data_IF_506244858262
#
_entry.id   IF_506244858262
#
_cell.length_a   1.000
_cell.length_b   1.000
_cell.length_c   1.000
_cell.angle_alpha   90.00
_cell.angle_beta   90.00
_cell.angle_gamma   90.00
#
_symmetry.space_group_name_H-M   'P 1'
#
loop_
_entity.id
_entity.type
_entity.pdbx_description
1 polymer ?
#
# COMPACT_ATOMS: atom_id res chain seq x y z
N UNK A 1 -6.79 -27.05 -19.68
CA UNK A 1 -8.21 -25.83 -19.56
C UNK A 1 -6.68 -24.72 -18.79
N UNK A 2 -7.02 -23.69 -19.18
CA UNK A 2 -5.86 -23.11 -18.62
C UNK A 2 -6.29 -22.13 -17.09
N UNK A 3 -5.85 -22.30 -16.10
CA UNK A 3 -6.38 -21.71 -14.91
C UNK A 3 -5.56 -20.32 -15.13
N UNK A 4 -6.20 -19.11 -15.47
CA UNK A 4 -5.89 -17.58 -15.66
C UNK A 4 -5.73 -17.62 -14.34
N UNK A 5 -4.80 -17.53 -13.44
CA UNK A 5 -4.80 -17.08 -12.10
C UNK A 5 -5.01 -15.69 -12.19
N UNK A 6 -6.19 -15.14 -11.75
CA UNK A 6 -6.24 -13.89 -11.18
C UNK A 6 -6.13 -13.23 -10.33
N UNK A 7 -5.27 -12.75 -10.29
CA UNK A 7 -4.50 -12.11 -8.93
C UNK A 7 -5.30 -11.13 -8.39
N UNK A 8 -6.03 -11.93 -7.27
CA UNK A 8 -7.09 -11.56 -6.57
C UNK A 8 -6.43 -11.18 -4.99
N UNK A 9 -6.47 -9.88 -4.58
CA UNK A 9 -6.69 -9.22 -3.50
C UNK A 9 -6.98 -7.62 -3.23
N UNK A 10 -6.05 -6.90 -2.26
CA UNK A 10 -6.18 -5.74 -1.71
C UNK A 10 -5.28 -5.18 -2.20
N UNK A 11 -5.80 -3.57 -3.56
CA UNK A 11 -4.24 -2.80 -3.26
C UNK A 11 -4.18 -1.80 -1.84
N UNK A 12 -2.73 -1.64 -1.63
CA UNK A 12 -2.58 -0.61 -0.14
C UNK A 12 -3.06 1.35 -0.81
N UNK A 13 -4.09 1.53 0.10
CA UNK A 13 -4.22 3.15 -0.65
C UNK A 13 -3.40 4.08 -1.06
N UNK A 14 -2.25 3.83 -0.24
CA UNK A 14 -1.27 4.58 -0.85
C UNK A 14 -0.06 4.17 -1.86
N UNK A 15 0.45 2.58 -1.87
CA UNK A 15 1.47 2.68 -3.19
C UNK A 15 0.52 1.97 -4.34
N UNK A 16 -0.79 1.04 -4.21
CA UNK A 16 -1.45 0.95 -4.98
C UNK A 16 -0.96 -0.81 -5.23
N UNK A 17 0.25 -1.79 -4.51
CA UNK A 17 0.74 -2.94 -4.81
C UNK A 17 -0.60 -3.60 -3.79
N UNK A 18 -0.68 -5.23 -4.33
CA UNK A 18 -1.39 -5.82 -3.53
C UNK A 18 -0.80 -6.73 -3.12
N UNK A 19 -1.38 -6.21 -1.52
CA UNK A 19 -0.28 -6.97 -0.55
C UNK A 19 -1.27 -7.60 0.67
N UNK A 20 -2.73 -7.36 0.33
CA UNK A 20 -3.89 -8.36 1.12
C UNK A 20 -4.52 -9.51 0.92
N UNK A 21 -5.09 -10.67 1.09
CA UNK A 21 -5.75 -11.25 0.63
C UNK A 21 -7.36 -11.01 0.57
N UNK A 22 -7.88 -10.36 1.44
CA UNK A 22 -9.16 -9.69 1.68
C UNK A 22 -9.24 -8.40 1.91
N UNK A 23 -10.50 -7.92 2.31
CA UNK A 23 -10.73 -6.56 2.84
C UNK A 23 -11.01 -6.74 4.30
N UNK A 24 -10.94 -7.65 5.10
CA UNK A 24 -10.90 -7.67 6.32
C UNK A 24 -9.26 -8.11 6.62
N UNK A 25 -8.88 -8.70 5.85
CA UNK A 25 -7.11 -9.15 6.42
C UNK A 25 -6.53 -7.27 5.89
N UNK A 26 -6.82 -6.93 5.27
CA UNK A 26 -6.42 -5.59 4.96
C UNK A 26 -6.99 -4.33 6.07
N UNK A 27 -7.81 -4.35 7.20
CA UNK A 27 -8.06 -3.36 8.13
C UNK A 27 -7.10 -3.19 8.81
N UNK A 28 -7.06 -2.39 9.11
CA UNK A 28 -5.95 -1.82 10.47
C UNK A 28 -4.69 -1.85 9.81
N UNK A 29 -4.55 -3.17 8.92
CA UNK A 29 -2.85 -3.89 8.71
C UNK A 29 -1.88 -2.83 8.12
N UNK A 30 -0.58 -2.72 7.99
CA UNK A 30 0.46 -1.79 7.81
C UNK A 30 0.96 -2.65 6.84
N UNK A 31 0.97 -1.57 5.84
CA UNK A 31 1.31 -2.01 3.93
C UNK A 31 3.14 -2.21 4.19
N UNK A 32 2.91 -3.42 4.07
CA UNK A 32 4.52 -3.76 3.53
C UNK A 32 5.49 -3.45 3.00
N UNK A 33 4.88 -2.82 1.66
CA UNK A 33 5.64 -2.00 0.82
C UNK A 33 5.69 -0.71 1.39
N UNK A 34 4.54 -0.35 1.38
CA UNK A 34 5.22 1.60 1.98
C UNK A 34 4.62 2.00 2.96
N UNK A 35 4.61 1.19 4.31
CA UNK A 35 4.42 1.16 5.93
C UNK A 35 3.32 2.35 6.10
N UNK A 36 2.58 2.44 4.98
CA UNK A 36 1.05 2.91 5.59
C UNK A 36 0.25 1.76 5.88
N UNK A 37 -0.39 2.41 7.24
CA UNK A 37 -1.77 1.70 7.90
C UNK A 37 -2.75 2.18 6.73
N UNK A 38 -3.21 0.77 7.34
CA UNK A 38 -4.70 0.51 6.02
C UNK A 38 -5.96 0.91 7.38
N UNK A 39 -6.42 2.23 7.11
CA UNK A 39 -7.41 3.06 8.15
C UNK A 39 -9.05 3.62 7.13
N UNK A 40 -8.61 2.80 5.87
CA UNK A 40 -9.78 3.20 5.12
C UNK A 40 -10.04 4.62 4.45
N UNK A 41 -8.71 5.29 4.47
CA UNK A 41 -8.46 6.43 4.07
C UNK A 41 -7.69 6.68 2.61
N UNK A 42 -8.51 7.75 2.17
CA UNK A 42 -7.68 7.38 0.21
C UNK A 42 -8.04 8.87 0.10
N UNK A 43 -7.05 9.99 -1.08
CA UNK A 43 -6.30 10.74 -1.56
C UNK A 43 -6.39 11.90 -0.25
N UNK A 44 -7.08 12.86 -0.23
CA UNK A 44 -6.74 13.93 0.90
C UNK A 44 -7.71 13.72 2.19
N UNK A 45 -8.10 12.73 2.38
CA UNK A 45 -8.91 12.22 3.97
C UNK A 45 -7.70 12.47 4.44
N UNK A 46 -7.90 12.90 5.96
CA UNK A 46 -7.13 12.55 6.83
C UNK A 46 -7.03 11.43 7.77
N UNK A 47 -5.94 10.72 7.19
CA UNK A 47 -5.89 9.61 8.61
C UNK A 47 -4.87 9.92 10.02
N UNK A 48 -6.03 9.29 11.27
CA UNK A 48 -5.57 9.24 12.33
C UNK A 48 -4.28 8.44 13.04
N UNK A 49 -4.56 7.31 11.85
CA UNK A 49 -3.12 6.40 12.32
C UNK A 49 -1.60 6.51 11.85
N UNK A 50 -1.92 7.31 10.62
CA UNK A 50 -1.02 7.85 9.61
C UNK A 50 -0.15 9.58 10.05
N UNK A 51 -1.00 10.02 10.66
CA UNK A 51 -1.17 11.25 10.91
C UNK A 51 -0.64 11.88 9.92
N UNK A 52 -1.62 12.05 8.26
CA UNK A 52 -1.48 12.52 7.29
C UNK A 52 -2.44 11.96 6.59
N UNK A 53 -2.67 12.73 5.57
CA UNK A 53 -3.29 12.13 3.89
C UNK A 53 -2.76 11.31 3.50
N UNK A 54 -3.13 10.10 2.76
CA UNK A 54 -2.16 9.81 1.53
C UNK A 54 -1.48 10.52 0.30
N UNK A 55 -2.06 11.36 0.14
CA UNK A 55 -1.41 12.55 -0.71
C UNK A 55 -0.16 13.08 -0.22
N UNK A 56 -0.72 13.13 1.12
CA UNK A 56 1.20 14.35 1.69
C UNK A 56 1.71 12.97 2.05
N UNK A 57 1.34 11.83 2.57
CA UNK A 57 2.15 10.57 2.78
C UNK A 57 2.99 10.84 1.36
N UNK A 58 2.74 10.45 0.50
CA UNK A 58 3.20 10.18 -0.93
C UNK A 58 4.41 10.98 -1.37
N UNK A 59 4.33 12.34 -0.90
CA UNK A 59 5.70 13.07 -0.92
C UNK A 59 6.53 13.04 0.01
N UNK A 60 6.62 12.22 1.36
CA UNK A 60 7.45 12.15 2.20
C UNK A 60 8.84 11.21 1.57
N UNK A 61 10.06 11.65 2.27
CA UNK A 61 10.93 10.70 2.04
C UNK A 61 11.37 9.29 2.10
N UNK A 62 9.69 8.81 3.34
CA UNK A 62 10.10 7.54 3.32
C UNK A 62 9.47 7.35 2.59
N UNK A 63 8.10 7.26 2.07
CA UNK A 63 7.40 6.70 1.15
C UNK A 63 8.33 6.39 -0.38
N UNK A 64 9.26 7.80 -0.58
CA UNK A 64 9.74 7.75 -1.47
C UNK A 64 11.35 6.48 -1.87
N UNK A 65 11.71 6.40 -0.67
CA UNK A 65 12.99 5.47 -0.48
C UNK A 65 11.83 4.12 -0.60
N UNK A 66 10.93 3.59 0.13
CA UNK A 66 10.57 2.43 -0.17
C UNK A 66 10.27 1.79 -0.83
N UNK A 67 9.43 2.82 -1.86
CA UNK A 67 9.15 2.16 -3.04
C UNK A 67 10.72 2.36 -3.97
N UNK A 68 11.40 3.26 -3.98
CA UNK A 68 12.50 2.62 -5.16
C UNK A 68 13.28 1.90 -4.51
N UNK A 69 13.41 1.38 -3.22
CA UNK A 69 13.89 0.02 -2.98
C UNK A 69 13.63 -1.28 -3.24
N UNK A 70 11.92 -1.17 -3.07
CA UNK A 70 11.38 -2.67 -3.97
C UNK A 70 11.90 -2.45 -5.42
N UNK A 71 11.89 -1.38 -6.17
CA UNK A 71 11.49 -1.24 -7.65
C UNK A 71 13.46 -1.98 -7.87
N UNK A 72 14.33 -1.48 -7.14
CA UNK A 72 15.79 -1.88 -7.49
C UNK A 72 15.77 -3.32 -7.13
N UNK A 73 15.46 -4.12 -5.79
CA UNK A 73 15.13 -5.28 -5.50
C UNK A 73 14.54 -6.48 -6.45
N UNK A 74 13.20 -5.80 -7.26
CA UNK A 74 12.62 -6.46 -8.65
C UNK A 74 13.26 -6.50 -9.97
N UNK A 75 14.36 -5.90 -9.89
CA UNK A 75 15.52 -5.75 -11.10
C UNK A 75 16.78 -6.48 -10.84
N UNK A 76 16.73 -7.38 -9.80
CA UNK A 76 18.30 -8.20 -9.04
C UNK A 76 17.42 -10.08 -9.63
#
# INVERSE_FOLDING_TARGET
MENNSSMSGIACNACGYLVFASKEDAFFEICPVCHWQNDGKTGDQYSSCNHATPNEYKKTEIFQKQIAQIVIKSKK
#
